data_IF_947940867289
#
_entry.id   IF_947940867289
#
_cell.length_a   1.000
_cell.length_b   1.000
_cell.length_c   1.000
_cell.angle_alpha   90.00
_cell.angle_beta   90.00
_cell.angle_gamma   90.00
#
_symmetry.space_group_name_H-M   'P 1'
#
loop_
_entity.id
_entity.type
_entity.pdbx_description
1 polymer ?
#
# COMPACT_ATOMS: atom_id res chain seq x y z
N UNK A 1 -10.96 4.86 21.09
CA UNK A 1 -10.21 3.64 20.23
C UNK A 1 -9.97 3.31 19.26
N UNK A 2 -8.94 2.99 18.68
CA UNK A 2 -8.67 3.15 17.25
C UNK A 2 -8.54 1.69 16.74
N UNK A 3 -9.19 0.62 16.11
CA UNK A 3 -9.46 -1.06 15.85
C UNK A 3 -8.36 -0.74 14.52
N UNK A 4 -7.49 -1.86 14.61
CA UNK A 4 -7.11 -2.13 13.74
C UNK A 4 -7.06 -3.57 12.89
N UNK A 5 -6.96 -4.00 11.98
CA UNK A 5 -7.33 -5.04 11.53
C UNK A 5 -5.86 -5.51 10.56
N UNK A 6 -5.77 -6.43 10.25
CA UNK A 6 -4.86 -7.10 9.77
C UNK A 6 -5.06 -7.49 7.94
N UNK A 7 -3.90 -6.90 7.40
CA UNK A 7 -4.26 -6.80 6.08
C UNK A 7 -2.86 -7.70 5.13
N UNK A 8 -3.03 -8.59 4.81
CA UNK A 8 -1.97 -9.07 2.98
C UNK A 8 -1.49 -8.07 2.18
N UNK A 9 -2.63 -7.46 1.70
CA UNK A 9 -2.75 -6.83 0.56
C UNK A 9 -3.09 -5.16 0.21
N UNK A 10 -2.38 -4.22 -0.15
CA UNK A 10 -2.71 -3.16 -0.11
C UNK A 10 -2.24 -2.58 -1.33
N UNK A 11 -3.17 -1.18 -1.61
CA UNK A 11 -3.16 -0.05 -2.85
C UNK A 11 -2.82 1.15 -2.00
N UNK A 12 -1.74 1.99 -2.57
CA UNK A 12 -0.79 2.50 -1.78
C UNK A 12 -0.55 3.88 -2.77
N UNK A 13 -1.38 5.12 -2.33
CA UNK A 13 -0.75 6.37 -3.10
C UNK A 13 0.72 6.44 -2.92
N UNK A 14 1.22 7.35 -4.12
CA UNK A 14 2.82 7.34 -4.06
C UNK A 14 3.18 8.12 -2.51
N UNK A 15 2.30 9.05 -2.13
CA UNK A 15 2.67 9.80 -0.40
C UNK A 15 2.68 8.29 0.21
N UNK A 16 1.86 7.46 0.14
CA UNK A 16 1.81 6.41 1.08
C UNK A 16 2.85 5.69 1.07
N UNK A 17 3.05 5.54 -0.24
CA UNK A 17 4.50 4.02 -0.60
C UNK A 17 5.59 4.55 0.04
N UNK A 18 5.94 6.13 0.00
CA UNK A 18 7.28 6.86 0.50
C UNK A 18 7.19 6.45 1.79
N UNK A 19 5.92 6.13 2.50
CA UNK A 19 6.05 5.95 4.29
C UNK A 19 6.49 4.76 4.28
N UNK A 20 5.82 3.70 3.52
CA UNK A 20 6.28 2.07 4.05
C UNK A 20 7.15 1.50 2.92
N UNK A 21 7.89 2.43 2.35
CA UNK A 21 9.13 2.16 1.70
C UNK A 21 9.91 1.38 2.09
N UNK A 22 10.44 1.39 3.14
CA UNK A 22 11.52 0.84 4.10
C UNK A 22 10.99 -0.21 5.08
N UNK A 23 9.81 -0.39 4.93
CA UNK A 23 8.79 -2.04 5.42
C UNK A 23 9.57 -3.18 5.37
N UNK A 24 10.27 -3.73 6.08
CA UNK A 24 11.13 -4.76 5.92
C UNK A 24 10.37 -6.29 5.85
N UNK A 25 8.80 -6.07 5.76
CA UNK A 25 7.80 -6.66 6.07
C UNK A 25 7.21 -6.87 4.72
N UNK A 26 7.73 -6.29 4.10
CA UNK A 26 7.24 -6.21 2.23
C UNK A 26 8.03 -7.29 1.66
N UNK A 27 6.98 -7.90 1.21
CA UNK A 27 7.41 -9.09 0.02
C UNK A 27 7.48 -8.53 -1.12
N UNK A 28 5.98 -8.01 -1.84
CA UNK A 28 6.52 -7.58 -2.87
C UNK A 28 5.66 -6.31 -3.39
N UNK A 29 6.17 -5.17 -4.17
CA UNK A 29 5.97 -4.23 -4.86
C UNK A 29 5.60 -3.95 -6.32
N UNK A 30 4.42 -3.75 -6.71
CA UNK A 30 4.62 -3.37 -8.43
C UNK A 30 4.09 -2.28 -8.47
N UNK A 31 4.53 -1.43 -9.14
CA UNK A 31 3.80 -0.39 -9.62
C UNK A 31 2.80 -0.43 -10.27
N UNK A 32 1.69 0.32 -10.99
CA UNK A 32 0.30 0.29 -11.20
C UNK A 32 0.27 1.50 -11.90
N UNK A 33 0.85 1.77 -13.05
CA UNK A 33 0.83 3.45 -13.88
C UNK A 33 -0.46 3.82 -14.26
N UNK A 34 -0.72 4.75 -13.52
CA UNK A 34 -2.12 5.69 -14.05
C UNK A 34 -2.49 5.44 -15.41
N UNK A 35 -3.72 5.29 -16.21
CA UNK A 35 -4.53 5.55 -17.31
C UNK A 35 -4.43 6.89 -17.96
N UNK A 36 -3.95 6.71 -19.56
CA UNK A 36 -4.27 8.21 -20.12
C UNK A 36 -6.01 9.00 -20.23
N UNK A 37 -5.34 10.16 -19.36
CA UNK A 37 -6.61 10.99 -18.96
C UNK A 37 -7.59 10.19 -17.84
N UNK A 38 -6.42 9.54 -16.71
CA UNK A 38 -7.09 9.50 -15.61
C UNK A 38 -5.83 10.40 -14.59
N UNK A 39 -6.59 10.49 -13.73
CA UNK A 39 -6.20 11.87 -12.03
C UNK A 39 -5.08 10.43 -11.58
N UNK A 40 -4.27 11.45 -10.86
CA UNK A 40 -3.01 10.83 -10.26
C UNK A 40 -1.67 10.64 -10.97
N UNK A 41 -1.11 10.15 -10.14
CA UNK A 41 0.27 9.56 -10.38
C UNK A 41 0.55 8.05 -10.43
N UNK A 42 -0.54 7.29 -10.53
CA UNK A 42 -0.87 5.40 -10.24
C UNK A 42 -0.45 5.44 -8.61
N UNK A 43 -0.36 4.33 -8.56
CA UNK A 43 -0.67 3.75 -7.34
C UNK A 43 0.12 2.38 -6.90
N UNK A 44 0.53 2.12 -5.81
CA UNK A 44 2.07 0.45 -5.68
C UNK A 44 0.84 -0.39 -4.98
N UNK A 45 0.95 -1.55 -5.69
CA UNK A 45 0.18 -2.79 -4.98
C UNK A 45 1.40 -3.18 -4.08
N UNK A 46 1.00 -3.59 -3.22
CA UNK A 46 1.62 -4.46 -1.90
C UNK A 46 1.32 -5.49 -1.38
N UNK A 47 2.11 -6.28 -1.39
CA UNK A 47 2.21 -7.47 -0.90
C UNK A 47 2.55 -7.80 0.79
N UNK A 48 2.75 -8.42 1.56
CA UNK A 48 3.21 -8.08 2.98
C UNK A 48 3.86 -9.30 3.28
N UNK A 49 4.99 -9.81 3.92
CA UNK A 49 5.50 -11.54 3.93
C UNK A 49 4.12 -11.98 5.54
N UNK A 50 3.77 -11.25 6.42
CA UNK A 50 3.00 -11.44 7.56
C UNK A 50 1.73 -10.01 7.43
N UNK A 51 0.16 -10.22 7.22
CA UNK A 51 -0.34 -9.21 7.41
C UNK A 51 -0.19 -8.06 8.44
N UNK A 52 -0.49 -6.75 7.92
CA UNK A 52 0.19 -5.57 8.62
C UNK A 52 -0.92 -5.37 9.22
N UNK A 53 -1.15 -4.88 10.59
CA UNK A 53 -2.25 -4.28 10.99
C UNK A 53 -2.22 -2.54 10.84
N UNK A 54 -3.46 -2.44 10.32
CA UNK A 54 -3.54 -1.13 9.64
C UNK A 54 -5.00 -0.26 10.26
N UNK A 55 -5.13 1.02 10.00
CA UNK A 55 -6.33 1.26 10.79
C UNK A 55 -7.61 1.05 10.26
N UNK A 56 -9.00 1.13 10.20
CA UNK A 56 -10.29 0.87 9.82
C UNK A 56 -10.22 2.07 9.04
N UNK A 57 -10.63 2.27 7.79
CA UNK A 57 -11.02 3.68 7.15
C UNK A 57 -12.06 3.51 7.73
#
# INVERSE_FOLDING_TARGET
>A
MRTLYPVKERYLSPKEFLKEANNSNIERTTFIPPKIGGSGYGRFHIVYKTPQLVPIR
#
